data_IF_862537526077
#
_entry.id   IF_862537526077
#
_cell.length_a   1.000
_cell.length_b   1.000
_cell.length_c   1.000
_cell.angle_alpha   90.00
_cell.angle_beta   90.00
_cell.angle_gamma   90.00
#
_symmetry.space_group_name_H-M   'P 1'
#
loop_
_entity.id
_entity.type
_entity.pdbx_description
1 polymer ?
#
# COMPACT_ATOMS: atom_id res chain seq x y z
N UNK A 1 -10.64 24.33 9.76
CA UNK A 1 -9.37 23.26 9.88
C UNK A 1 -8.62 23.16 8.23
N UNK A 2 -9.64 22.90 7.40
CA UNK A 2 -9.05 22.47 6.35
C UNK A 2 -7.84 23.42 5.40
N UNK A 3 -8.26 25.14 5.65
CA UNK A 3 -7.37 25.77 4.54
C UNK A 3 -6.01 25.80 5.95
N UNK A 4 -5.85 25.56 7.25
CA UNK A 4 -4.84 25.68 8.14
C UNK A 4 -4.02 24.37 7.57
N UNK A 5 -4.19 22.93 7.27
CA UNK A 5 -3.80 22.11 6.74
C UNK A 5 -2.99 21.89 5.46
N UNK A 6 -3.94 22.97 4.57
CA UNK A 6 -3.12 23.43 3.09
C UNK A 6 -2.34 23.87 3.28
N UNK A 7 -2.08 25.26 4.50
CA UNK A 7 -1.26 25.69 5.32
C UNK A 7 0.31 25.13 5.02
N UNK A 8 -0.17 24.22 6.72
CA UNK A 8 0.26 23.48 6.90
C UNK A 8 1.85 22.54 5.75
N UNK A 9 0.77 21.87 4.82
CA UNK A 9 1.24 20.56 3.78
C UNK A 9 2.19 21.58 3.01
N UNK A 10 1.56 22.58 2.76
CA UNK A 10 2.50 24.04 1.76
C UNK A 10 3.80 24.00 2.11
N UNK A 11 3.67 24.39 3.61
CA UNK A 11 4.97 24.78 3.97
C UNK A 11 5.61 23.59 4.20
N UNK A 12 5.51 22.57 4.80
CA UNK A 12 6.10 21.33 4.51
C UNK A 12 6.72 20.32 2.86
N UNK A 13 5.92 20.85 2.24
CA UNK A 13 6.07 20.47 0.77
C UNK A 13 7.44 21.84 0.20
N UNK A 14 7.18 22.92 0.87
CA UNK A 14 8.65 23.73 0.22
C UNK A 14 9.47 23.90 0.84
N UNK A 15 8.91 23.51 2.25
CA UNK A 15 10.61 23.24 3.05
C UNK A 15 11.30 21.91 2.85
N UNK A 16 10.83 21.20 1.96
CA UNK A 16 11.41 19.89 1.51
C UNK A 16 12.03 20.27 -0.02
N UNK A 17 11.49 21.04 -0.66
CA UNK A 17 12.24 21.87 -1.95
C UNK A 17 12.79 22.54 -1.91
N UNK A 18 13.03 23.58 -0.92
CA UNK A 18 14.48 24.31 -0.83
C UNK A 18 15.24 23.72 0.42
N UNK A 19 15.20 22.72 0.84
CA UNK A 19 16.13 22.22 1.59
C UNK A 19 16.65 21.06 1.29
N UNK A 20 16.19 20.72 -0.34
CA UNK A 20 16.47 19.93 -1.16
C UNK A 20 16.71 18.57 -0.36
N UNK A 21 15.63 18.31 0.44
CA UNK A 21 15.54 16.94 1.22
C UNK A 21 15.26 15.85 0.27
N UNK A 22 16.25 15.20 -0.25
CA UNK A 22 15.77 14.34 -1.53
C UNK A 22 15.27 14.67 -2.91
N UNK A 23 14.98 13.75 -3.80
CA UNK A 23 14.32 13.82 -5.00
C UNK A 23 12.88 14.05 -5.04
N UNK A 24 12.24 14.58 -5.94
CA UNK A 24 10.90 14.76 -6.27
C UNK A 24 10.22 13.36 -6.18
N UNK A 25 10.96 12.30 -6.22
CA UNK A 25 10.26 10.84 -6.25
C UNK A 25 10.31 10.41 -4.63
N UNK A 26 10.84 11.24 -3.77
CA UNK A 26 11.02 10.95 -2.01
C UNK A 26 9.37 10.93 -1.79
N UNK A 27 9.96 9.67 -0.75
CA UNK A 27 8.23 9.27 -0.60
C UNK A 27 7.45 10.09 0.74
N UNK A 28 8.75 11.44 1.18
CA UNK A 28 7.72 12.38 1.70
C UNK A 28 7.33 13.59 0.84
N UNK A 29 7.80 13.68 -0.56
CA UNK A 29 7.65 14.89 -1.24
C UNK A 29 6.06 14.06 -1.70
N UNK A 30 6.55 12.76 -2.28
CA UNK A 30 5.19 12.48 -3.29
C UNK A 30 3.85 12.25 -1.99
N UNK A 31 3.92 12.14 -0.81
CA UNK A 31 2.88 11.77 -0.02
C UNK A 31 2.09 13.45 0.72
N UNK A 32 2.81 14.47 0.56
CA UNK A 32 2.73 15.98 1.14
C UNK A 32 2.19 16.28 -0.46
N UNK A 33 2.56 15.71 -1.59
CA UNK A 33 1.98 16.48 -3.16
C UNK A 33 0.52 15.95 -3.49
N UNK A 34 0.52 14.95 -2.98
CA UNK A 34 -1.16 14.08 -3.39
C UNK A 34 -1.70 14.50 -2.69
N UNK A 35 -2.33 14.66 -1.15
CA UNK A 35 -2.22 15.07 -0.24
C UNK A 35 -2.97 16.36 -0.12
N UNK A 36 -2.17 17.40 -0.66
CA UNK A 36 -1.85 18.42 -0.82
C UNK A 36 -3.37 19.59 -2.22
N UNK A 37 -2.84 18.30 -3.13
CA UNK A 37 -3.66 18.12 -4.59
C UNK A 37 -5.19 17.85 -4.35
N UNK A 38 -5.35 16.71 -3.29
CA UNK A 38 -6.91 16.31 -3.17
C UNK A 38 -7.54 17.05 -2.52
N UNK A 39 -6.79 17.84 -1.40
CA UNK A 39 -7.72 18.73 -0.80
C UNK A 39 -7.75 20.35 -1.36
N UNK A 40 -7.01 20.54 -1.79
CA UNK A 40 -6.80 21.82 -3.02
C UNK A 40 -8.12 21.26 -3.93
N UNK A 41 -8.46 20.36 -4.75
CA UNK A 41 -9.12 20.16 -5.47
C UNK A 41 -11.02 19.98 -4.63
N UNK A 42 -10.70 19.61 -3.35
CA UNK A 42 -12.50 19.25 -2.81
C UNK A 42 -12.51 21.07 -2.55
N UNK A 43 -11.75 22.09 -2.10
CA UNK A 43 -12.55 23.23 -1.88
C UNK A 43 -12.82 23.63 -3.50
N UNK A 44 -12.52 23.30 -4.48
CA UNK A 44 -12.87 23.78 -5.82
C UNK A 44 -14.07 23.27 -6.40
N UNK A 45 -14.54 22.21 -5.89
CA UNK A 45 -15.93 20.98 -5.71
C UNK A 45 -16.96 21.67 -5.59
N UNK A 46 -17.03 22.54 -4.74
CA UNK A 46 -18.54 22.84 -4.23
C UNK A 46 -19.24 22.09 -3.41
N UNK A 47 -20.50 21.85 -3.50
CA UNK A 47 -21.38 20.55 -2.58
C UNK A 47 -21.31 19.68 -3.54
N UNK A 48 -21.05 19.57 -4.30
CA UNK A 48 -20.97 18.51 -4.95
C UNK A 48 -20.67 16.92 -4.29
N UNK A 49 -19.92 16.83 -3.35
CA UNK A 49 -18.88 15.70 -2.61
C UNK A 49 -20.22 15.94 -1.03
N UNK A 50 -20.30 14.72 -0.33
CA UNK A 50 -20.21 15.51 0.63
C UNK A 50 -19.32 15.69 1.79
N UNK A 51 -19.51 16.59 2.47
CA UNK A 51 -18.36 17.33 3.62
C UNK A 51 -17.74 16.58 4.09
N UNK A 52 -16.35 16.63 4.42
CA UNK A 52 -14.90 16.10 5.10
C UNK A 52 -15.54 16.04 6.46
N UNK A 53 -15.40 15.35 7.05
CA UNK A 53 -15.53 15.19 8.56
C UNK A 53 -14.52 15.69 9.81
N UNK A 54 -14.76 16.64 10.77
CA UNK A 54 -13.62 16.18 11.70
C UNK A 54 -12.46 15.49 11.95
N UNK A 55 -12.92 14.37 11.88
CA UNK A 55 -12.00 12.90 11.83
C UNK A 55 -11.35 12.40 10.65
N UNK A 56 -11.22 13.34 9.45
CA UNK A 56 -10.81 12.90 8.27
C UNK A 56 -9.32 13.90 8.75
N UNK A 57 -9.76 15.40 9.02
CA UNK A 57 -8.66 16.11 9.14
C UNK A 57 -7.79 16.11 10.20
N UNK A 58 -8.21 15.37 11.64
CA UNK A 58 -7.27 14.85 12.65
C UNK A 58 -6.55 13.57 11.85
N UNK A 59 -7.11 12.29 10.99
CA UNK A 59 -6.19 11.47 11.14
C UNK A 59 -5.13 11.67 9.65
N UNK A 60 -5.31 12.83 8.79
CA UNK A 60 -4.22 13.31 7.95
C UNK A 60 -3.55 13.73 8.63
N UNK A 61 -3.44 15.16 9.45
CA UNK A 61 -3.09 15.79 10.30
C UNK A 61 -2.04 14.98 11.00
N UNK A 62 -2.34 13.78 11.87
CA UNK A 62 -1.68 12.67 12.47
C UNK A 62 -0.79 11.66 11.52
N UNK A 63 -1.30 11.30 10.58
CA UNK A 63 -0.42 10.39 9.67
C UNK A 63 0.32 11.18 8.57
N UNK A 64 -0.20 12.15 8.18
CA UNK A 64 1.17 12.62 7.14
C UNK A 64 2.31 13.19 7.74
N UNK A 65 2.61 14.26 8.96
CA UNK A 65 3.80 14.17 9.43
C UNK A 65 4.82 12.24 10.15
N UNK A 66 3.92 12.35 10.85
CA UNK A 66 4.33 10.62 11.29
C UNK A 66 5.12 10.42 10.13
N UNK A 67 4.34 9.83 8.70
CA UNK A 67 5.08 8.78 7.71
C UNK A 67 5.83 10.15 7.22
N UNK A 68 6.12 11.04 6.83
CA UNK A 68 7.13 12.01 6.36
C UNK A 68 8.65 11.90 7.68
N UNK A 69 8.23 11.94 8.43
CA UNK A 69 9.22 11.80 9.54
C UNK A 69 10.13 10.36 10.05
N UNK A 70 9.02 9.70 10.09
CA UNK A 70 9.50 7.95 9.67
C UNK A 70 10.22 7.94 8.39
N UNK A 71 9.90 8.46 7.02
CA UNK A 71 10.35 7.92 6.23
C UNK A 71 11.95 8.55 6.04
N UNK A 72 11.85 10.22 6.69
CA UNK A 72 13.08 10.69 6.17
C UNK A 72 14.53 10.13 7.63
N UNK A 73 13.49 9.65 8.56
CA UNK A 73 14.45 8.89 9.57
C UNK A 73 14.96 7.59 9.41
N UNK A 74 13.82 6.95 8.29
CA UNK A 74 14.69 5.79 7.57
C UNK A 74 15.75 5.80 6.16
N UNK A 75 15.31 7.03 5.96
CA UNK A 75 15.97 7.72 4.28
C UNK A 75 17.70 7.77 5.07
N UNK A 76 17.70 8.31 5.92
CA UNK A 76 18.79 8.90 6.87
C UNK A 76 19.75 7.73 7.54
N UNK A 77 18.88 7.01 8.31
CA UNK A 77 19.52 5.97 9.01
C UNK A 77 20.29 4.62 8.12
N UNK A 78 19.17 4.59 7.17
CA UNK A 78 19.81 3.53 6.11
C UNK A 78 21.20 4.09 4.85
N UNK A 79 21.94 2.66 5.12
CA UNK A 79 23.78 3.39 5.10
C UNK A 79 23.63 3.45 3.17
N UNK A 80 22.41 3.44 2.87
CA UNK A 80 22.36 4.34 1.34
C UNK A 80 22.56 5.60 0.87
N UNK A 81 22.93 5.96 2.12
CA UNK A 81 22.24 7.88 1.74
C UNK A 81 23.52 8.40 1.37
N UNK A 82 24.81 7.84 1.43
CA UNK A 82 26.41 8.36 1.64
C UNK A 82 27.32 8.12 0.57
N UNK A 83 27.23 6.69 -0.06
CA UNK A 83 28.21 6.31 -1.18
C UNK A 83 28.21 5.17 -2.11
N UNK A 84 26.95 5.31 -2.71
CA UNK A 84 26.70 4.05 -4.04
C UNK A 84 26.09 4.61 -5.22
N UNK A 85 26.75 5.58 -5.53
CA UNK A 85 27.03 5.70 -7.09
C UNK A 85 27.42 4.74 -8.04
N UNK A 86 28.52 3.58 -7.02
CA UNK A 86 29.71 3.22 -7.58
C UNK A 86 29.61 1.54 -7.72
N UNK A 87 28.05 1.20 -7.02
CA UNK A 87 27.34 -0.04 -7.58
C UNK A 87 25.79 -0.18 -7.55
N UNK A 88 25.31 -0.03 -8.23
CA UNK A 88 23.56 0.09 -8.37
C UNK A 88 23.34 -1.43 -9.20
N UNK A 89 24.39 -2.56 -8.95
CA UNK A 89 23.73 -4.00 -9.09
C UNK A 89 23.64 -4.58 -8.30
N UNK A 90 24.32 -4.34 -6.45
CA UNK A 90 24.14 -5.39 -5.60
C UNK A 90 22.42 -4.92 -5.53
N UNK A 91 21.95 -6.30 -5.46
CA UNK A 91 20.72 -6.20 -4.62
C UNK A 91 20.98 -6.27 -3.19
N UNK A 92 19.99 -5.80 -3.19
CA UNK A 92 19.65 -4.54 -1.74
C UNK A 92 20.02 -6.06 -0.74
N UNK A 93 20.73 -5.91 0.37
CA UNK A 93 20.82 -7.44 1.41
C UNK A 93 19.71 -6.91 2.33
N UNK A 94 18.76 -7.63 2.54
CA UNK A 94 17.78 -7.64 3.52
C UNK A 94 18.05 -8.91 4.43
N UNK A 95 17.67 -8.31 5.56
CA UNK A 95 17.62 -8.84 6.81
C UNK A 95 16.61 -10.26 7.11
N UNK A 96 17.20 -11.65 6.33
CA UNK A 96 16.71 -12.55 6.44
C UNK A 96 15.74 -12.74 7.51
N UNK A 97 16.52 -12.92 8.77
CA UNK A 97 16.19 -13.09 10.22
C UNK A 97 14.51 -12.30 10.69
N UNK A 98 14.65 -11.03 9.82
CA UNK A 98 13.35 -9.91 10.15
C UNK A 98 12.38 -10.64 9.04
N UNK A 99 12.63 -10.47 7.94
CA UNK A 99 11.80 -11.39 6.73
C UNK A 99 11.19 -12.64 7.21
N UNK A 100 12.00 -13.71 8.09
CA UNK A 100 11.74 -14.56 8.06
C UNK A 100 10.41 -14.48 9.20
N UNK A 101 10.80 -13.98 10.22
CA UNK A 101 9.63 -13.75 11.41
C UNK A 101 8.29 -12.95 10.78
N UNK A 102 8.30 -11.90 9.92
CA UNK A 102 7.49 -11.09 9.55
C UNK A 102 6.48 -12.11 8.58
N UNK A 103 7.44 -13.18 7.88
CA UNK A 103 6.75 -14.03 6.84
C UNK A 103 5.70 -15.34 7.97
N UNK A 104 6.44 -15.61 9.15
CA UNK A 104 5.12 -16.42 9.93
C UNK A 104 4.67 -15.86 10.97
N UNK A 105 4.54 -14.43 10.98
CA UNK A 105 3.31 -13.85 11.37
C UNK A 105 2.51 -13.37 10.31
N UNK A 106 2.75 -13.47 8.97
CA UNK A 106 1.75 -13.16 8.08
C UNK A 106 1.49 -14.43 8.08
N UNK A 107 1.89 -15.68 8.33
CA UNK A 107 1.26 -17.07 8.04
C UNK A 107 0.33 -17.41 8.68
N UNK A 108 0.19 -16.94 9.79
CA UNK A 108 -0.69 -16.95 11.52
C UNK A 108 -1.81 -16.29 11.41
N UNK A 109 -1.74 -14.92 11.27
CA UNK A 109 -2.93 -13.93 10.84
C UNK A 109 -3.48 -13.37 9.89
N UNK A 110 -2.56 -13.63 8.18
CA UNK A 110 -3.76 -14.50 7.24
C UNK A 110 -4.96 -15.21 7.52
N UNK A 111 -4.83 -16.12 7.92
CA UNK A 111 -6.14 -17.21 8.18
C UNK A 111 -6.64 -16.53 9.33
N UNK A 112 -6.19 -16.16 10.54
CA UNK A 112 -6.76 -15.72 11.14
C UNK A 112 -8.16 -15.20 11.12
N UNK A 113 -7.55 -13.97 10.45
CA UNK A 113 -8.39 -12.98 9.86
C UNK A 113 -9.32 -12.99 8.90
N UNK A 114 -9.03 -14.31 7.98
CA UNK A 114 -9.93 -14.57 7.21
C UNK A 114 -11.09 -15.43 7.68
N UNK A 115 -10.42 -16.05 8.76
CA UNK A 115 -11.54 -17.11 9.60
C UNK A 115 -12.54 -16.40 10.41
N UNK A 116 -12.02 -14.90 11.01
CA UNK A 116 -13.20 -14.20 11.08
C UNK A 116 -14.24 -13.67 10.93
N UNK A 117 -13.32 -12.98 10.01
CA UNK A 117 -14.52 -12.65 8.85
C UNK A 117 -15.41 -13.43 8.24
N UNK A 118 -15.06 -14.86 8.38
CA UNK A 118 -16.22 -15.83 7.49
C UNK A 118 -16.80 -16.28 8.69
N UNK A 119 -16.60 -15.99 10.05
CA UNK A 119 -17.50 -16.39 10.77
C UNK A 119 -18.50 -15.60 10.84
N UNK A 120 -17.88 -13.99 11.08
CA UNK A 120 -18.97 -13.14 11.31
C UNK A 120 -20.34 -13.05 9.55
N UNK A 121 -19.37 -13.49 8.50
CA UNK A 121 -20.55 -13.80 7.81
C UNK A 121 -21.28 -15.37 8.00
N UNK A 122 -21.13 -15.96 8.38
CA UNK A 122 -21.62 -17.48 8.27
C UNK A 122 -22.71 -17.00 9.30
N UNK A 123 -22.86 -16.03 10.44
CA UNK A 123 -23.60 -15.55 11.15
C UNK A 123 -24.83 -15.21 10.44
N UNK A 124 -24.98 -14.74 9.22
CA UNK A 124 -25.90 -14.55 8.10
C UNK A 124 -26.45 -15.62 7.52
N UNK A 125 -27.08 -15.44 6.65
CA UNK A 125 -27.65 -16.43 5.44
C UNK A 125 -26.72 -16.49 4.61
N UNK A 126 -26.53 -17.73 4.05
CA UNK A 126 -25.11 -18.74 3.87
C UNK A 126 -25.75 -18.59 2.15
N UNK A 127 -26.29 -18.92 1.55
CA UNK A 127 -26.80 -18.67 0.25
C UNK A 127 -26.40 -17.24 -0.56
N UNK A 128 -26.05 -16.38 -0.12
CA UNK A 128 -25.53 -14.71 -0.59
C UNK A 128 -23.80 -14.45 -0.18
N UNK A 129 -23.14 -15.64 0.67
CA UNK A 129 -21.88 -15.20 1.13
C UNK A 129 -21.55 -14.06 0.78
N UNK A 130 -21.36 -14.01 -0.71
CA UNK A 130 -20.44 -13.28 -1.19
C UNK A 130 -20.91 -11.44 -1.14
N UNK A 131 -22.00 -11.81 -1.63
CA UNK A 131 -22.75 -10.05 -1.00
C UNK A 131 -22.77 -9.83 0.59
N UNK A 132 -22.54 -10.65 1.23
CA UNK A 132 -23.06 -10.54 3.29
C UNK A 132 -21.36 -9.93 3.17
N UNK A 133 -20.28 -10.52 2.36
CA UNK A 133 -18.90 -10.64 2.85
C UNK A 133 -18.74 -8.85 1.77
N UNK A 134 -19.50 -8.19 1.04
CA UNK A 134 -19.33 -6.92 0.45
C UNK A 134 -19.91 -6.07 1.31
N UNK A 135 -21.27 -6.32 1.89
CA UNK A 135 -21.91 -5.51 3.24
C UNK A 135 -21.18 -5.72 4.38
N UNK A 136 -20.77 -6.43 5.12
CA UNK A 136 -19.22 -6.32 5.94
C UNK A 136 -17.99 -5.66 5.40
N UNK A 137 -18.08 -5.42 4.10
CA UNK A 137 -16.69 -4.86 3.97
C UNK A 137 -17.16 -3.05 3.81
N UNK A 138 -18.37 -3.14 3.34
CA UNK A 138 -18.76 -1.57 2.98
C UNK A 138 -19.69 -0.86 3.92
N UNK A 139 -20.08 -1.86 5.36
CA UNK A 139 -20.53 -0.91 6.36
C UNK A 139 -20.43 -2.11 7.71
N UNK A 140 -19.43 -2.76 7.92
CA UNK A 140 -18.94 -3.43 8.55
C UNK A 140 -18.07 -2.06 9.63
N UNK A 141 -18.77 -1.87 10.71
CA UNK A 141 -17.70 -1.04 12.00
C UNK A 141 -16.90 -1.96 13.18
N UNK A 142 -17.09 -3.60 12.46
CA UNK A 142 -16.00 -4.10 13.53
C UNK A 142 -14.49 -3.70 12.69
N UNK A 143 -13.80 -2.92 13.70
CA UNK A 143 -12.71 -2.93 13.46
C UNK A 143 -11.81 -4.46 14.01
N UNK A 144 -11.76 -5.20 12.99
CA UNK A 144 -11.07 -6.25 13.58
C UNK A 144 -9.56 -6.30 14.36
N UNK A 145 -9.53 -4.89 14.80
CA UNK A 145 -8.09 -4.65 15.66
C UNK A 145 -7.06 -4.96 14.50
N UNK A 146 -5.80 -5.51 15.41
CA UNK A 146 -4.39 -5.81 14.89
C UNK A 146 -4.39 -6.61 13.68
N UNK A 147 -5.67 -7.45 13.48
CA UNK A 147 -6.22 -8.29 12.24
C UNK A 147 -5.89 -7.60 10.72
N UNK A 148 -6.66 -6.19 10.70
CA UNK A 148 -6.40 -5.59 9.63
C UNK A 148 -5.05 -5.04 9.57
N UNK A 149 -3.93 -5.44 10.21
CA UNK A 149 -2.72 -4.87 9.30
C UNK A 149 -2.15 -6.12 8.84
N UNK A 150 -2.72 -7.33 8.66
CA UNK A 150 -2.74 -8.67 7.85
C UNK A 150 -2.35 -8.26 6.46
N UNK A 151 -2.98 -7.41 5.60
CA UNK A 151 -2.85 -6.99 4.02
C UNK A 151 -1.91 -5.89 4.01
N UNK A 152 -1.23 -5.03 5.47
CA UNK A 152 -0.51 -4.40 4.45
C UNK A 152 0.58 -5.20 4.96
N UNK A 153 0.83 -5.92 5.69
CA UNK A 153 2.40 -7.13 5.85
C UNK A 153 2.12 -8.05 4.82
N UNK A 154 1.30 -8.18 4.38
CA UNK A 154 1.01 -9.37 2.93
C UNK A 154 1.80 -8.56 1.81
N UNK A 155 1.51 -7.10 1.55
CA UNK A 155 1.65 -6.48 0.56
C UNK A 155 3.40 -5.85 1.00
N UNK A 156 3.75 -5.92 1.74
CA UNK A 156 5.36 -5.21 2.11
C UNK A 156 5.94 -6.64 1.34
N UNK A 157 5.63 -7.93 2.64
CA UNK A 157 6.30 -9.46 2.19
C UNK A 157 6.35 -9.73 0.67
N UNK A 158 5.13 -9.20 -0.24
CA UNK A 158 4.91 -9.39 -1.53
C UNK A 158 6.36 -8.70 -2.54
N UNK A 159 6.27 -7.75 -1.87
CA UNK A 159 7.23 -6.70 -2.89
C UNK A 159 8.79 -6.93 -2.11
N UNK A 160 8.81 -7.71 -0.99
CA UNK A 160 10.33 -7.64 -0.82
C UNK A 160 10.41 -9.13 -1.18
N UNK A 161 9.61 -9.89 -1.14
CA UNK A 161 9.98 -11.66 -1.83
C UNK A 161 10.02 -11.44 -3.41
N UNK A 162 9.35 -10.24 -3.92
CA UNK A 162 9.47 -10.37 -5.23
C UNK A 162 10.85 -9.46 -5.93
N UNK A 163 11.67 -8.77 -4.91
CA UNK A 163 12.50 -8.38 -4.98
C UNK A 163 13.90 -8.96 -5.11
N UNK A 164 13.81 -10.19 -4.04
CA UNK A 164 15.00 -10.77 -3.74
C UNK A 164 14.81 -12.14 -4.33
N UNK A 165 13.98 -12.08 -5.11
CA UNK A 165 13.80 -13.71 -6.12
C UNK A 165 15.09 -13.55 -7.14
N UNK A 166 15.82 -14.52 -7.21
CA UNK A 166 15.69 -15.76 -6.96
C UNK A 166 16.45 -16.00 -5.56
N UNK A 167 16.28 -15.55 -4.46
CA UNK A 167 17.14 -15.85 -3.44
C UNK A 167 15.93 -16.33 -2.58
N UNK A 168 15.09 -15.77 -2.96
CA UNK A 168 13.56 -16.48 -1.89
C UNK A 168 13.06 -18.06 -2.38
N UNK A 169 13.18 -18.76 -2.05
CA UNK A 169 12.64 -20.49 -2.46
C UNK A 169 10.63 -19.97 -3.15
N UNK A 170 11.37 -21.04 -4.16
CA UNK A 170 9.48 -20.54 -4.82
C UNK A 170 8.18 -20.93 -4.46
N UNK A 171 8.03 -21.64 -3.29
CA UNK A 171 7.26 -22.06 -2.28
C UNK A 171 7.12 -20.69 -1.54
N UNK A 172 8.03 -19.96 -0.65
CA UNK A 172 7.43 -19.28 0.25
C UNK A 172 7.08 -17.89 -0.77
N UNK A 173 7.43 -16.92 -1.84
CA UNK A 173 6.72 -16.38 -2.89
C UNK A 173 5.68 -17.09 -3.19
N UNK A 174 5.32 -18.55 -3.44
CA UNK A 174 3.32 -18.92 -3.58
C UNK A 174 2.88 -18.48 -2.69
N UNK A 175 3.47 -18.99 -1.41
CA UNK A 175 2.84 -18.83 -0.36
C UNK A 175 2.61 -17.44 0.14
N UNK A 176 3.32 -16.17 -0.28
CA UNK A 176 2.65 -14.65 0.07
C UNK A 176 1.40 -14.55 -0.83
N UNK A 177 1.91 -15.15 -2.14
CA UNK A 177 1.00 -14.53 -3.05
C UNK A 177 -0.13 -15.14 -2.60
N UNK A 178 -0.37 -16.54 -2.21
CA UNK A 178 -2.06 -17.03 -1.70
C UNK A 178 -2.26 -16.24 -0.67
N UNK A 179 -1.41 -15.60 0.50
CA UNK A 179 -2.00 -14.85 1.36
C UNK A 179 -2.14 -13.80 1.48
N UNK A 180 -1.74 -13.09 0.27
CA UNK A 180 -2.00 -11.84 -0.24
C UNK A 180 -3.74 -11.69 -1.15
N UNK A 181 -3.96 -12.59 -1.70
CA UNK A 181 -5.20 -13.24 -2.87
C UNK A 181 -6.23 -13.47 -1.52
N UNK A 182 -5.87 -13.92 -0.70
CA UNK A 182 -6.99 -14.47 0.70
C UNK A 182 -7.28 -12.83 1.79
N UNK A 183 -6.44 -12.26 1.26
CA UNK A 183 -6.49 -10.71 2.48
C UNK A 183 -7.43 -10.09 1.48
N UNK A 184 -7.42 -9.99 0.28
CA UNK A 184 -7.59 -9.51 -1.09
C UNK A 184 -9.27 -9.64 -1.52
N UNK A 185 -10.08 -11.63 -1.05
CA UNK A 185 -10.81 -11.63 -0.94
C UNK A 185 -11.97 -11.06 0.44
N UNK A 186 -10.84 -11.55 1.70
CA UNK A 186 -11.22 -10.60 2.48
C UNK A 186 -12.07 -8.98 2.98
N UNK A 187 -10.99 -8.44 2.29
CA UNK A 187 -11.61 -7.06 2.26
C UNK A 187 -11.86 -6.58 1.11
N UNK A 188 -12.43 -7.71 -0.07
CA UNK A 188 -13.19 -7.37 -1.22
C UNK A 188 -12.96 -5.98 -1.86
N UNK A 189 -11.52 -5.28 -1.56
CA UNK A 189 -11.24 -4.00 -2.40
C UNK A 189 -10.23 -4.24 -3.43
N UNK A 190 -10.68 -3.64 -4.90
CA UNK A 190 -10.21 -3.94 -6.24
C UNK A 190 -9.07 -3.14 -6.12
N UNK A 191 -8.53 -2.20 -4.94
CA UNK A 191 -6.69 -1.52 -4.95
C UNK A 191 -5.82 -2.88 -4.26
N UNK A 192 -6.14 -4.02 -3.69
CA UNK A 192 -4.85 -4.72 -3.23
C UNK A 192 -4.71 -5.64 -4.52
N UNK A 193 -5.88 -6.18 -5.17
CA UNK A 193 -5.29 -7.00 -6.60
C UNK A 193 -4.69 -5.63 -7.45
N UNK A 194 -5.31 -4.66 -7.51
CA UNK A 194 -4.13 -3.44 -8.50
C UNK A 194 -2.35 -3.81 -8.04
N UNK A 195 -2.51 -3.34 -6.71
CA UNK A 195 -1.17 -3.47 -6.20
C UNK A 195 -0.29 -4.63 -6.80
N UNK A 196 -0.77 -5.73 -6.33
CA UNK A 196 0.03 -7.39 -6.98
C UNK A 196 0.05 -7.17 -7.78
N UNK A 197 -0.85 -7.18 -8.50
CA UNK A 197 -0.17 -6.74 -10.60
C UNK A 197 0.85 -5.79 -10.59
N UNK A 198 0.20 -4.90 -10.09
CA UNK A 198 1.93 -3.24 -9.88
C UNK A 198 2.76 -4.49 -10.02
N UNK A 199 3.15 -4.63 -8.77
CA UNK A 199 4.26 -4.89 -7.95
C UNK A 199 5.00 -6.12 -8.61
N UNK A 200 4.15 -7.35 -9.24
CA UNK A 200 4.57 -8.39 -10.06
C UNK A 200 5.59 -8.11 -11.58
N UNK A 201 4.15 -7.16 -12.18
CA UNK A 201 5.17 -6.26 -13.59
C UNK A 201 6.07 -5.05 -13.18
N UNK A 202 5.93 -4.64 -12.14
CA UNK A 202 7.37 -3.42 -11.90
C UNK A 202 8.53 -4.58 -11.71
N UNK A 203 8.82 -5.30 -10.74
CA UNK A 203 9.36 -6.49 -10.49
C UNK A 203 10.02 -7.02 -11.86
N UNK A 204 9.13 -7.50 -12.59
CA UNK A 204 9.59 -8.27 -13.71
C UNK A 204 10.22 -7.27 -15.17
N UNK A 205 10.09 -6.08 -14.82
CA UNK A 205 10.45 -4.71 -15.70
C UNK A 205 11.76 -4.47 -14.86
N UNK A 206 11.75 -4.51 -13.91
CA UNK A 206 13.51 -3.68 -13.29
C UNK A 206 13.91 -5.60 -14.22
N UNK A 207 13.65 -6.33 -13.75
CA UNK A 207 14.22 -7.78 -13.99
C UNK A 207 14.93 -8.04 -15.66
N UNK A 208 14.20 -6.95 -16.37
CA UNK A 208 14.00 -7.06 -17.92
C UNK A 208 13.43 -8.29 -18.80
N UNK A 209 12.92 -8.76 -17.82
CA UNK A 209 12.05 -10.20 -18.37
C UNK A 209 10.88 -9.31 -19.63
N UNK A 210 10.13 -8.54 -19.10
CA UNK A 210 9.42 -7.76 -19.82
C UNK A 210 9.80 -6.46 -19.89
N UNK A 211 9.48 -5.73 -21.44
CA UNK A 211 9.23 -4.51 -22.00
C UNK A 211 8.49 -3.77 -21.67
N UNK A 212 8.72 -2.70 -21.94
CA UNK A 212 7.67 -1.09 -21.71
C UNK A 212 6.13 -1.65 -22.59
N UNK A 213 6.43 -1.89 -23.23
CA UNK A 213 5.37 -1.75 -24.29
C UNK A 213 4.10 -2.55 -23.63
N UNK A 214 4.96 -3.83 -22.83
CA UNK A 214 3.64 -5.19 -22.12
C UNK A 214 3.41 -4.29 -21.29
N UNK A 215 4.00 -3.72 -20.13
CA UNK A 215 3.52 -2.93 -19.43
C UNK A 215 2.21 -1.79 -19.50
N UNK A 216 2.23 -1.55 -20.85
CA UNK A 216 1.56 -0.48 -20.88
C UNK A 216 -0.13 -1.67 -21.05
N UNK A 217 0.32 -2.38 -22.28
CA UNK A 217 -1.02 -3.54 -22.58
C UNK A 217 -1.37 -4.10 -21.55
N UNK A 218 -0.43 -4.30 -20.62
CA UNK A 218 -1.50 -5.28 -19.44
C UNK A 218 -2.07 -4.06 -18.47
N UNK A 219 -1.55 -3.19 -18.46
CA UNK A 219 -2.35 -1.62 -17.71
C UNK A 219 -3.44 -1.52 -18.44
N UNK A 220 -3.54 -1.52 -19.74
CA UNK A 220 -4.92 -0.88 -20.35
C UNK A 220 -6.10 -2.24 -20.21
N UNK A 221 -5.33 -3.15 -20.40
CA UNK A 221 -6.12 -4.36 -19.93
C UNK A 221 -6.76 -4.67 -18.78
N UNK A 222 -6.17 -4.13 -17.60
CA UNK A 222 -6.64 -4.40 -16.06
C UNK A 222 -7.53 -3.13 -16.49
N UNK A 223 -7.15 -1.58 -16.73
CA UNK A 223 -8.66 -0.26 -16.92
C UNK A 223 -9.95 -1.27 -17.65
N UNK A 224 -9.76 -1.36 -18.36
CA UNK A 224 -10.76 -2.27 -19.49
C UNK A 224 -11.21 -3.21 -18.54
N UNK A 225 -10.82 -4.30 -17.85
CA UNK A 225 -11.34 -5.09 -17.40
C UNK A 225 -12.23 -4.88 -15.67
N UNK A 226 -11.86 -3.98 -15.30
CA UNK A 226 -12.12 -3.18 -14.24
C UNK A 226 -13.36 -2.12 -13.99
N UNK A 227 -13.33 -1.57 -15.38
CA UNK A 227 -14.66 -0.69 -15.75
C UNK A 227 -15.36 -0.89 -16.95
N UNK A 228 -15.47 -2.06 -17.61
CA UNK A 228 -16.23 -2.91 -18.63
C UNK A 228 -16.87 -4.15 -18.34
N UNK A 229 -16.64 -4.44 -16.96
CA UNK A 229 -17.22 -5.21 -15.86
C UNK A 229 -17.76 -5.15 -14.69
#
# INVERSE_FOLDING_TARGET
MEIAIIIIMSIMLVAFLILKIGDVFAPWTITTTIWLVILVLFQFQGNLLYPLGNQFYNCLMLWVPIFCCSSLITYYVMPGHGDTQKNSSSIPEINHTLFTVFYVISMVITPLYLYEIMQTVMMFDTADMLYNLRILAVHGDESHGFLNYSYVLNQVLLVVALWQYPKVPMWQLVTIIIASIMSAFAIMEKGMVFFLFAAVIFTLYEKKFIRMRSIIFSAISIVILFFLI
#
